data_IF_807349776856
#
_entry.id   IF_807349776856
#
_cell.length_a   1.000
_cell.length_b   1.000
_cell.length_c   1.000
_cell.angle_alpha   90.00
_cell.angle_beta   90.00
_cell.angle_gamma   90.00
#
_symmetry.space_group_name_H-M   'P 1'
#
loop_
_entity.id
_entity.type
_entity.pdbx_description
1 polymer ?
#
# COMPACT_ATOMS: atom_id res chain seq x y z
N UNK A 1 14.30 -17.54 -26.47
CA UNK A 1 14.78 -16.91 -27.50
C UNK A 1 14.64 -15.77 -27.43
N UNK A 2 16.19 -14.87 -26.95
CA UNK A 2 15.61 -13.71 -26.25
C UNK A 2 16.25 -12.92 -27.30
N UNK A 3 15.61 -11.80 -28.45
CA UNK A 3 15.88 -11.05 -29.62
C UNK A 3 15.11 -9.85 -29.11
N UNK A 4 15.95 -8.94 -28.82
CA UNK A 4 15.83 -7.29 -29.08
C UNK A 4 15.64 -6.93 -30.10
N UNK A 5 14.82 -6.96 -30.88
CA UNK A 5 14.79 -6.25 -32.30
C UNK A 5 14.57 -4.59 -32.06
N UNK A 6 15.29 -3.99 -32.51
CA UNK A 6 14.97 -2.31 -32.14
C UNK A 6 13.81 -1.81 -32.43
N UNK A 7 13.11 -2.34 -33.83
CA UNK A 7 12.25 -1.81 -33.90
C UNK A 7 10.69 -2.22 -33.77
N UNK A 8 10.56 -1.24 -32.82
CA UNK A 8 8.88 -1.63 -31.86
C UNK A 8 7.96 -2.27 -32.67
N UNK A 9 7.92 -2.31 -33.88
CA UNK A 9 6.73 -3.19 -34.51
C UNK A 9 6.51 -4.55 -33.96
N UNK A 10 4.91 -4.59 -33.29
CA UNK A 10 4.82 -6.24 -33.63
C UNK A 10 4.78 -6.70 -34.26
N UNK A 11 4.48 -6.73 -35.63
CA UNK A 11 4.62 -7.13 -36.67
C UNK A 11 5.79 -7.79 -37.24
N UNK A 12 7.07 -6.77 -37.12
CA UNK A 12 8.15 -7.23 -37.48
C UNK A 12 8.84 -8.57 -36.67
N UNK A 13 8.42 -8.76 -35.49
CA UNK A 13 8.03 -9.76 -33.84
C UNK A 13 7.67 -10.65 -34.71
N UNK A 14 6.49 -10.70 -35.42
CA UNK A 14 5.43 -11.89 -35.47
C UNK A 14 6.00 -12.34 -36.82
N UNK A 15 6.81 -11.75 -37.67
CA UNK A 15 6.66 -12.17 -39.12
C UNK A 15 7.96 -13.01 -39.26
N UNK A 16 8.81 -12.50 -38.18
CA UNK A 16 10.11 -13.29 -37.67
C UNK A 16 10.16 -14.82 -36.91
N UNK A 17 9.27 -14.47 -35.88
CA UNK A 17 9.14 -15.60 -34.88
C UNK A 17 7.57 -16.27 -34.88
N UNK A 18 6.88 -15.53 -35.14
CA UNK A 18 5.31 -16.73 -35.57
C UNK A 18 4.81 -16.00 -33.85
N UNK A 19 3.84 -17.15 -33.44
CA UNK A 19 2.93 -16.21 -32.45
C UNK A 19 3.75 -16.48 -30.85
N UNK A 20 4.65 -15.90 -30.95
CA UNK A 20 5.67 -16.01 -29.73
C UNK A 20 5.50 -14.84 -28.91
N UNK A 21 6.12 -14.92 -27.38
CA UNK A 21 6.34 -13.73 -27.01
C UNK A 21 7.05 -12.26 -27.63
N UNK A 22 6.88 -11.17 -28.17
CA UNK A 22 8.07 -10.17 -28.55
C UNK A 22 8.77 -9.77 -27.02
N UNK A 23 9.90 -9.89 -26.66
CA UNK A 23 10.77 -9.30 -25.93
C UNK A 23 11.01 -8.21 -26.21
N UNK A 24 11.29 -7.32 -27.31
CA UNK A 24 11.65 -6.34 -27.67
C UNK A 24 10.95 -5.08 -27.21
N UNK A 25 9.45 -5.41 -26.72
CA UNK A 25 8.40 -4.44 -25.86
C UNK A 25 9.40 -3.84 -24.83
N UNK A 26 10.10 -4.92 -23.96
CA UNK A 26 10.44 -4.49 -22.98
C UNK A 26 11.78 -3.09 -23.09
N UNK A 27 12.34 -3.59 -24.14
CA UNK A 27 13.29 -2.58 -24.42
C UNK A 27 13.22 -1.19 -24.83
N UNK A 28 12.00 -1.21 -25.30
CA UNK A 28 11.50 0.33 -26.03
C UNK A 28 10.53 0.44 -24.79
N UNK A 29 9.75 -0.12 -24.08
CA UNK A 29 9.14 0.19 -23.29
C UNK A 29 9.18 0.49 -21.90
N UNK A 30 10.53 -0.45 -21.22
CA UNK A 30 11.37 -0.58 -19.99
C UNK A 30 11.03 1.10 -19.07
N UNK A 31 11.52 1.91 -20.23
CA UNK A 31 11.13 3.36 -19.30
C UNK A 31 10.07 3.95 -18.55
N UNK A 32 8.67 3.53 -19.51
CA UNK A 32 7.52 3.76 -19.51
C UNK A 32 7.01 2.96 -18.48
N UNK A 33 7.56 1.41 -18.29
CA UNK A 33 7.14 0.46 -16.99
C UNK A 33 7.64 0.87 -16.03
N UNK A 34 8.96 1.62 -15.97
CA UNK A 34 9.97 1.86 -14.54
C UNK A 34 9.11 3.21 -14.20
N UNK A 35 8.91 4.18 -15.14
CA UNK A 35 8.66 5.70 -14.57
C UNK A 35 7.41 6.57 -14.80
N UNK A 36 6.63 5.85 -15.51
CA UNK A 36 5.15 5.45 -16.12
C UNK A 36 5.53 7.13 -16.96
N UNK A 37 4.74 8.34 -16.88
CA UNK A 37 4.82 9.32 -18.04
C UNK A 37 5.47 10.32 -17.33
N UNK A 38 6.81 10.46 -16.45
CA UNK A 38 7.31 11.17 -16.07
C UNK A 38 8.55 11.95 -16.80
N UNK A 39 8.46 13.16 -17.06
CA UNK A 39 9.49 13.95 -18.41
C UNK A 39 10.82 13.18 -18.42
N UNK A 40 10.91 12.55 -19.66
CA UNK A 40 11.99 11.87 -20.18
C UNK A 40 13.33 12.65 -19.53
N UNK A 41 13.70 13.74 -19.34
CA UNK A 41 14.86 14.02 -19.15
C UNK A 41 15.05 13.99 -17.73
N UNK A 42 14.53 13.90 -17.01
CA UNK A 42 14.31 13.94 -15.76
C UNK A 42 13.98 12.71 -14.82
N UNK A 43 14.17 11.45 -15.80
CA UNK A 43 13.76 10.35 -15.01
C UNK A 43 14.82 9.86 -14.22
N UNK A 44 15.97 10.59 -14.12
CA UNK A 44 16.94 9.94 -12.44
C UNK A 44 16.07 10.24 -11.52
N UNK A 45 15.40 11.43 -11.19
CA UNK A 45 14.62 11.79 -10.06
C UNK A 45 13.66 10.58 -9.64
N UNK A 46 13.15 10.10 -10.25
CA UNK A 46 11.82 9.06 -9.58
C UNK A 46 13.43 7.89 -9.72
N UNK A 47 14.32 7.71 -10.64
CA UNK A 47 15.52 6.38 -10.50
C UNK A 47 16.14 6.43 -8.58
N UNK A 48 16.60 7.90 -8.58
CA UNK A 48 16.97 7.93 -7.53
C UNK A 48 16.01 7.42 -6.31
N UNK A 49 14.70 8.57 -5.88
CA UNK A 49 13.93 8.28 -5.27
C UNK A 49 13.46 6.91 -5.04
N UNK A 50 12.79 6.26 -6.03
CA UNK A 50 12.65 4.86 -5.56
C UNK A 50 13.67 3.88 -5.35
N UNK A 51 15.26 4.07 -5.61
CA UNK A 51 16.47 3.75 -4.96
C UNK A 51 16.35 3.63 -3.67
N UNK A 52 16.38 4.88 -3.06
CA UNK A 52 16.80 5.18 -1.59
C UNK A 52 15.40 4.78 -0.45
N UNK A 53 14.15 4.31 -1.59
CA UNK A 53 12.88 4.08 -0.56
C UNK A 53 13.15 2.81 -0.48
N UNK A 54 13.96 1.60 -1.84
CA UNK A 54 14.38 0.25 -1.74
C UNK A 54 15.39 0.15 -0.31
N UNK A 55 16.18 0.98 -0.49
CA UNK A 55 17.26 0.69 0.52
C UNK A 55 16.69 0.73 1.71
N UNK A 56 15.83 1.54 1.80
CA UNK A 56 15.31 1.67 2.97
C UNK A 56 14.44 0.51 3.38
N UNK A 57 13.20 0.19 3.00
CA UNK A 57 12.90 -1.06 2.71
C UNK A 57 13.68 -2.42 3.11
N UNK A 58 14.75 -2.56 2.15
CA UNK A 58 15.49 -3.57 2.51
C UNK A 58 16.38 -3.47 4.08
N UNK A 59 17.19 -1.93 4.27
CA UNK A 59 17.42 -2.04 5.50
C UNK A 59 16.51 -2.42 6.34
N UNK A 60 15.48 -2.08 6.55
CA UNK A 60 13.99 -2.26 7.59
C UNK A 60 13.51 -3.96 7.74
N UNK A 61 14.80 -4.71 6.92
CA UNK A 61 14.37 -6.13 6.96
C UNK A 61 15.70 -6.66 8.08
N UNK A 62 16.27 -5.52 8.60
CA UNK A 62 17.39 -6.21 9.07
C UNK A 62 17.55 -5.64 10.32
N UNK A 63 17.70 -6.64 11.31
CA UNK A 63 17.25 -6.47 12.86
C UNK A 63 18.31 -5.48 13.66
N UNK A 64 19.15 -5.17 12.85
CA UNK A 64 20.55 -4.44 13.30
C UNK A 64 20.29 -3.04 13.20
N UNK A 65 18.94 -2.28 12.02
CA UNK A 65 18.13 -1.10 12.28
C UNK A 65 16.99 -0.96 12.70
N UNK A 66 16.81 -1.99 13.96
CA UNK A 66 15.14 -1.25 14.63
C UNK A 66 15.93 -1.13 15.52
N UNK A 67 15.64 0.37 15.71
CA UNK A 67 15.82 1.74 16.57
C UNK A 67 15.10 2.62 15.92
N UNK A 68 14.42 3.49 17.17
CA UNK A 68 13.82 4.64 17.06
C UNK A 68 13.98 5.57 16.03
N UNK A 69 15.56 5.50 15.83
CA UNK A 69 15.87 6.16 14.40
C UNK A 69 15.12 5.97 13.13
N UNK A 70 14.85 4.64 12.80
CA UNK A 70 14.29 4.31 12.02
C UNK A 70 12.79 4.57 11.40
N UNK A 71 12.34 4.90 12.31
CA UNK A 71 11.18 5.91 12.24
C UNK A 71 11.21 7.78 11.48
N UNK A 72 12.61 8.35 12.28
CA UNK A 72 13.16 8.84 11.67
C UNK A 72 13.13 8.90 10.10
N UNK A 73 14.11 7.95 9.80
CA UNK A 73 14.60 7.70 8.43
C UNK A 73 12.99 7.61 7.47
N UNK A 74 12.40 7.24 8.11
CA UNK A 74 11.04 6.64 6.63
C UNK A 74 10.31 8.21 6.63
N UNK A 75 10.48 9.18 7.94
CA UNK A 75 9.92 9.90 7.37
C UNK A 75 10.39 11.33 6.62
N UNK A 76 12.18 10.76 7.03
CA UNK A 76 13.13 11.97 5.78
C UNK A 76 13.03 11.39 4.77
N UNK A 77 12.89 9.71 4.74
CA UNK A 77 13.28 9.79 2.72
C UNK A 77 11.72 9.61 2.41
N UNK A 78 10.37 9.72 3.10
CA UNK A 78 9.26 10.37 2.02
C UNK A 78 9.42 11.82 1.95
N UNK A 79 10.00 12.30 2.87
CA UNK A 79 10.26 13.96 2.64
C UNK A 79 11.17 14.25 1.46
N UNK A 80 11.98 13.58 1.18
CA UNK A 80 12.97 13.47 0.48
C UNK A 80 12.29 12.96 -1.27
N UNK A 81 11.12 11.85 -0.95
CA UNK A 81 11.02 11.26 -2.36
C UNK A 81 10.14 12.52 -2.77
N UNK A 82 9.05 12.69 -2.34
CA UNK A 82 7.90 13.83 -2.52
C UNK A 82 8.91 15.15 -2.84
N UNK A 83 9.38 15.82 -2.61
CA UNK A 83 10.59 16.69 -2.81
C UNK A 83 11.64 15.94 -4.39
N UNK A 84 11.97 15.34 -4.46
CA UNK A 84 12.32 14.69 -6.04
C UNK A 84 11.11 14.70 -6.58
N UNK A 85 10.31 14.19 -6.48
CA UNK A 85 9.57 13.94 -7.28
C UNK A 85 8.51 14.99 -7.38
N UNK A 86 7.95 16.03 -6.79
CA UNK A 86 7.73 17.31 -7.20
C UNK A 86 8.19 18.37 -8.11
N UNK A 87 9.17 18.34 -7.57
CA UNK A 87 10.42 19.45 -7.77
C UNK A 87 9.97 20.76 -7.55
N UNK A 88 10.14 22.20 -8.50
CA UNK A 88 9.73 23.14 -8.61
C UNK A 88 10.37 24.01 -7.32
N UNK A 89 11.55 23.13 -6.77
CA UNK A 89 13.11 24.40 -6.08
C UNK A 89 14.16 23.42 -6.60
N UNK A 90 15.35 24.69 -6.33
CA UNK A 90 16.57 24.18 -6.75
C UNK A 90 16.59 24.00 -8.60
N UNK A 91 15.80 24.63 -9.29
CA UNK A 91 15.74 24.58 -10.33
C UNK A 91 15.87 23.21 -10.81
N UNK A 92 14.57 22.25 -10.38
CA UNK A 92 14.05 21.74 -10.56
C UNK A 92 12.63 21.70 -11.44
N UNK A 93 12.46 21.16 -12.62
CA UNK A 93 11.17 21.66 -12.87
C UNK A 93 10.04 20.88 -11.99
N UNK A 94 8.76 21.31 -12.15
CA UNK A 94 7.40 20.99 -11.36
C UNK A 94 6.69 19.55 -12.03
N UNK A 95 6.84 18.72 -11.58
CA UNK A 95 6.22 17.75 -11.76
C UNK A 95 4.91 17.42 -10.83
N UNK A 96 3.83 17.56 -11.79
CA UNK A 96 2.05 16.87 -11.22
C UNK A 96 2.37 15.38 -10.98
N UNK A 97 1.55 15.30 -9.88
CA UNK A 97 1.21 13.95 -9.30
C UNK A 97 0.30 13.20 -10.68
N UNK A 98 -0.19 13.25 -11.44
CA UNK A 98 -0.55 12.41 -12.24
C UNK A 98 -0.01 11.99 -13.65
N UNK A 99 1.28 12.57 -13.68
CA UNK A 99 2.17 12.38 -14.60
C UNK A 99 3.02 11.20 -13.73
N UNK A 100 3.11 10.87 -12.41
CA UNK A 100 3.45 9.86 -11.83
C UNK A 100 3.50 8.57 -12.09
N UNK A 101 3.77 7.20 -12.37
CA UNK A 101 3.55 6.21 -12.61
C UNK A 101 4.70 4.73 -12.29
N UNK A 102 4.60 3.99 -12.57
CA UNK A 102 5.28 3.14 -12.57
C UNK A 102 6.01 2.79 -10.90
N UNK A 103 7.22 2.04 -11.02
CA UNK A 103 7.93 1.81 -9.75
C UNK A 103 7.87 2.97 -8.88
N UNK A 104 8.32 4.22 -8.78
CA UNK A 104 8.01 5.04 -7.85
C UNK A 104 6.79 5.10 -7.35
N UNK A 105 5.18 4.94 -7.77
CA UNK A 105 4.21 5.19 -7.63
C UNK A 105 3.65 3.97 -6.76
N UNK A 106 4.36 2.86 -7.60
CA UNK A 106 3.82 1.27 -7.08
C UNK A 106 4.00 1.29 -5.38
N UNK A 107 5.67 1.69 -5.44
CA UNK A 107 6.49 1.24 -3.43
C UNK A 107 5.75 2.37 -3.12
N UNK A 108 5.25 4.03 -3.24
CA UNK A 108 4.54 4.77 -2.63
C UNK A 108 3.07 4.29 -2.30
N UNK A 109 2.81 3.99 -3.29
CA UNK A 109 1.13 3.61 -2.70
C UNK A 109 1.09 1.89 -1.77
N UNK A 110 2.02 1.25 -2.12
CA UNK A 110 2.04 0.11 -1.04
C UNK A 110 2.42 0.46 0.25
N UNK A 111 3.57 1.21 -0.04
CA UNK A 111 4.01 1.21 1.63
C UNK A 111 3.38 2.13 2.11
N UNK A 112 2.54 3.07 1.47
CA UNK A 112 2.00 4.56 2.62
C UNK A 112 0.40 3.67 2.75
N UNK A 113 -0.07 2.82 1.80
CA UNK A 113 -1.18 2.09 1.90
C UNK A 113 -1.70 1.12 3.36
N UNK A 114 -0.07 0.25 3.81
CA UNK A 114 -0.04 -0.67 4.10
C UNK A 114 -0.02 -0.21 5.62
N UNK A 115 0.71 0.78 5.71
CA UNK A 115 0.73 1.77 7.30
C UNK A 115 -0.08 2.29 7.45
N UNK A 116 -0.91 3.21 6.68
CA UNK A 116 -1.59 3.72 7.35
C UNK A 116 -3.25 2.75 7.42
N UNK A 117 -3.10 1.20 6.43
CA UNK A 117 -4.22 0.37 6.60
C UNK A 117 -3.88 -0.16 7.84
N UNK A 118 -2.73 -0.93 8.47
CA UNK A 118 -2.39 -1.65 9.58
C UNK A 118 -2.95 -1.22 10.86
N UNK A 119 -3.41 -0.03 11.16
CA UNK A 119 -3.80 0.41 12.90
C UNK A 119 -4.94 0.05 12.21
N UNK A 120 -6.04 1.06 11.20
CA UNK A 120 -7.45 0.83 11.02
C UNK A 120 -7.52 -0.55 10.56
N UNK A 121 -6.98 -1.77 10.16
CA UNK A 121 -7.56 -3.19 10.42
C UNK A 121 -7.83 -3.76 11.91
N UNK A 122 -6.35 -3.17 12.52
CA UNK A 122 -6.47 -3.48 13.87
C UNK A 122 -7.87 -3.55 14.74
N UNK A 123 -8.40 -2.00 14.10
CA UNK A 123 -9.85 -1.48 14.72
C UNK A 123 -10.76 -1.83 14.33
N UNK A 124 -10.95 -2.57 12.76
CA UNK A 124 -12.11 -3.53 12.27
C UNK A 124 -12.07 -4.66 12.84
N UNK A 125 -10.75 -5.51 13.04
CA UNK A 125 -10.90 -6.58 13.45
C UNK A 125 -11.57 -6.43 14.78
N UNK A 126 -11.13 -5.91 15.63
CA UNK A 126 -11.73 -5.23 16.97
C UNK A 126 -13.13 -5.01 17.49
N UNK A 127 -13.72 -4.30 16.49
CA UNK A 127 -14.89 -4.00 16.03
C UNK A 127 -15.74 -4.85 15.57
N UNK A 128 -15.26 -6.07 15.00
CA UNK A 128 -16.05 -7.23 14.74
C UNK A 128 -16.37 -8.12 15.68
N UNK A 129 -15.51 -7.92 16.67
CA UNK A 129 -15.32 -9.18 18.29
C UNK A 129 -16.28 -8.00 19.38
N UNK A 130 -16.75 -6.84 18.62
CA UNK A 130 -17.68 -5.86 19.68
C UNK A 130 -18.70 -6.66 20.18
N UNK A 131 -19.01 -6.66 21.39
CA UNK A 131 -20.13 -6.53 22.16
C UNK A 131 -21.19 -5.56 22.02
N UNK A 132 -21.00 -4.73 21.00
CA UNK A 132 -21.53 -3.98 20.71
C UNK A 132 -22.53 -4.05 19.12
N UNK A 133 -23.91 -4.50 19.33
CA UNK A 133 -24.21 -4.50 17.59
C UNK A 133 -24.17 -4.06 16.52
N UNK A 134 -23.82 -2.58 17.23
CA UNK A 134 -24.00 -1.43 15.92
C UNK A 134 -22.86 -1.68 15.34
N UNK A 135 -21.77 -1.42 16.42
CA UNK A 135 -20.42 -1.38 15.55
C UNK A 135 -19.86 -3.02 15.12
N UNK A 136 -20.05 -3.53 15.40
CA UNK A 136 -19.88 -5.18 14.96
C UNK A 136 -20.60 -4.92 13.55
N UNK A 137 -21.60 -4.95 13.32
CA UNK A 137 -22.55 -5.11 11.91
C UNK A 137 -21.89 -4.10 11.10
N UNK A 138 -21.65 -2.78 11.57
CA UNK A 138 -20.95 -1.69 10.50
C UNK A 138 -19.22 -2.33 9.99
N UNK A 139 -18.61 -2.79 10.88
CA UNK A 139 -17.37 -3.54 10.78
C UNK A 139 -17.40 -4.94 9.84
N UNK A 140 -18.66 -5.61 10.09
CA UNK A 140 -18.83 -7.03 9.17
C UNK A 140 -19.23 -6.50 7.87
N UNK A 141 -20.37 -5.97 7.99
CA UNK A 141 -20.99 -4.98 6.15
C UNK A 141 -19.44 -4.19 5.79
N UNK A 142 -18.57 -3.77 6.24
CA UNK A 142 -17.54 -3.05 5.44
C UNK A 142 -16.32 -4.08 5.06
N UNK A 143 -16.37 -4.73 5.94
CA UNK A 143 -15.25 -5.64 5.51
C UNK A 143 -15.43 -6.70 4.44
N UNK A 144 -16.87 -7.45 4.44
CA UNK A 144 -17.21 -7.83 3.81
C UNK A 144 -17.58 -7.35 2.36
N UNK A 145 -17.96 -6.20 2.72
CA UNK A 145 -18.41 -5.63 1.31
C UNK A 145 -17.18 -5.36 0.26
N UNK A 146 -15.86 -4.91 1.52
CA UNK A 146 -14.92 -4.45 0.57
C UNK A 146 -13.97 -5.37 0.00
N UNK A 147 -14.22 -7.00 0.99
CA UNK A 147 -13.64 -7.61 0.41
C UNK A 147 -14.25 -8.64 -0.90
N UNK A 148 -15.37 -8.12 -0.95
CA UNK A 148 -16.22 -8.74 -2.54
C UNK A 148 -16.14 -8.40 -3.52
N UNK A 149 -15.72 -6.98 -4.00
CA UNK A 149 -15.39 -6.14 -4.88
C UNK A 149 -13.94 -6.08 -5.11
N UNK A 150 -13.23 -6.53 -6.67
CA UNK A 150 -12.19 -6.63 -7.11
C UNK A 150 -11.39 -5.25 -6.70
N UNK A 151 -10.33 -5.04 -6.76
CA UNK A 151 -9.33 -3.89 -6.33
C UNK A 151 -9.52 -2.73 -7.46
N UNK A 152 -9.56 -3.30 -8.44
CA UNK A 152 -9.52 -2.23 -9.73
C UNK A 152 -11.08 -1.27 -9.50
N UNK A 153 -12.47 -2.08 -9.42
CA UNK A 153 -13.53 -1.37 -8.98
C UNK A 153 -13.66 -0.24 -7.68
N UNK A 154 -12.68 -0.56 -6.79
CA UNK A 154 -12.66 0.46 -5.54
C UNK A 154 -11.75 1.32 -5.48
N UNK A 155 -10.49 1.10 -6.73
CA UNK A 155 -9.80 2.66 -7.19
C UNK A 155 -10.62 3.49 -8.45
N UNK A 156 -11.32 2.63 -9.39
CA UNK A 156 -12.17 3.55 -10.16
C UNK A 156 -13.42 4.27 -8.88
N UNK A 157 -13.79 3.58 -8.16
CA UNK A 157 -14.80 4.62 -7.31
C UNK A 157 -14.32 5.14 -6.73
N UNK A 158 -13.32 5.34 -6.28
CA UNK A 158 -11.89 6.33 -5.45
C UNK A 158 -12.04 7.56 -6.12
N UNK A 159 -11.59 7.43 -7.59
CA UNK A 159 -10.89 8.08 -8.30
C UNK A 159 -11.97 8.98 -9.16
N UNK A 160 -13.30 8.22 -9.36
CA UNK A 160 -14.67 8.61 -10.14
C UNK A 160 -15.76 9.16 -9.51
N UNK A 161 -15.83 8.38 -8.34
CA UNK A 161 -17.16 8.76 -7.42
C UNK A 161 -16.96 9.37 -6.02
N UNK A 162 -15.62 9.40 -5.65
CA UNK A 162 -15.71 10.38 -4.64
C UNK A 162 -15.83 11.71 -4.73
N UNK A 163 -15.17 11.83 -5.68
CA UNK A 163 -15.29 13.57 -6.23
C UNK A 163 -16.80 13.86 -6.44
N UNK A 164 -17.49 13.11 -6.64
CA UNK A 164 -18.61 13.88 -6.70
C UNK A 164 -19.72 13.46 -5.53
N UNK A 165 -18.98 13.43 -4.50
CA UNK A 165 -19.30 13.91 -3.28
C UNK A 165 -18.75 14.91 -2.36
N UNK A 166 -17.73 15.47 -2.70
CA UNK A 166 -17.15 16.65 -2.34
C UNK A 166 -17.77 17.89 -2.76
N UNK A 167 -17.98 18.51 -1.74
CA UNK A 167 -18.62 20.06 -2.25
C UNK A 167 -17.88 21.06 -3.11
N UNK A 168 -18.82 21.82 -4.18
CA UNK A 168 -18.30 22.50 -5.21
C UNK A 168 -17.16 22.85 -5.04
N UNK A 169 -15.89 22.87 -5.77
CA UNK A 169 -14.86 23.86 -5.79
C UNK A 169 -13.41 23.18 -5.72
N UNK A 170 -14.17 21.57 -4.67
CA UNK A 170 -13.05 20.73 -3.53
C UNK A 170 -12.28 20.14 -4.62
N UNK A 171 -10.92 20.03 -4.98
CA UNK A 171 -10.57 18.98 -5.70
C UNK A 171 -9.01 18.67 -5.34
N UNK A 172 -9.51 17.44 -4.71
CA UNK A 172 -8.64 16.56 -4.45
C UNK A 172 -7.89 15.70 -5.38
N UNK A 173 -6.68 15.33 -4.86
CA UNK A 173 -5.67 15.04 -5.98
C UNK A 173 -5.66 13.61 -6.29
N UNK A 174 -5.70 13.21 -7.44
CA UNK A 174 -5.54 11.57 -7.41
C UNK A 174 -4.89 10.80 -7.04
N UNK A 175 -4.05 11.03 -6.72
CA UNK A 175 -3.05 9.90 -5.91
C UNK A 175 -3.54 9.85 -4.89
N UNK A 176 -4.19 10.95 -4.10
CA UNK A 176 -4.99 11.33 -2.75
C UNK A 176 -5.71 9.99 -2.65
N UNK A 177 -6.41 10.46 -3.67
CA UNK A 177 -7.77 9.12 -3.75
C UNK A 177 -7.57 7.74 -3.59
N UNK A 178 -6.74 7.48 -4.58
CA UNK A 178 -6.18 6.18 -5.02
C UNK A 178 -5.34 5.67 -3.47
N UNK A 179 -4.78 6.08 -2.74
CA UNK A 179 -4.64 5.89 -1.66
C UNK A 179 -5.54 5.76 -0.69
N UNK A 180 -6.43 6.31 -0.56
CA UNK A 180 -7.74 5.92 0.51
C UNK A 180 -8.04 5.09 -0.31
N UNK A 181 -8.81 4.56 -1.33
CA UNK A 181 -9.64 3.07 -1.73
C UNK A 181 -8.30 2.44 -1.72
N UNK A 182 -6.95 2.47 -1.98
CA UNK A 182 -5.93 1.27 -1.73
C UNK A 182 -6.01 0.97 0.14
N UNK A 183 -6.27 1.92 1.04
CA UNK A 183 -5.92 1.66 2.14
C UNK A 183 -6.99 0.75 2.86
N UNK A 184 -8.29 1.47 2.24
CA UNK A 184 -9.34 0.59 2.87
C UNK A 184 -9.24 -0.66 2.28
N UNK A 185 -9.48 -0.74 1.09
CA UNK A 185 -9.17 -2.07 0.84
C UNK A 185 -8.37 -3.07 1.47
N UNK A 186 -6.67 -2.52 1.59
CA UNK A 186 -5.61 -3.11 2.14
C UNK A 186 -6.49 -3.44 3.79
N UNK A 187 -6.75 -2.43 4.68
CA UNK A 187 -7.37 -2.75 6.01
C UNK A 187 -8.49 -3.98 5.90
N UNK A 188 -9.07 -3.98 4.78
CA UNK A 188 -10.26 -5.05 4.88
C UNK A 188 -9.65 -6.05 4.83
N UNK A 189 -8.87 -6.56 3.76
CA UNK A 189 -8.20 -7.73 3.96
C UNK A 189 -7.19 -7.82 5.23
N UNK A 190 -6.73 -7.09 5.82
CA UNK A 190 -5.90 -7.35 7.10
C UNK A 190 -6.31 -7.70 8.13
N UNK A 191 -7.57 -6.92 8.25
CA UNK A 191 -8.57 -7.20 9.69
C UNK A 191 -9.11 -8.84 9.38
N UNK A 192 -9.56 -9.08 7.97
CA UNK A 192 -10.04 -10.54 8.12
C UNK A 192 -8.49 -11.33 8.90
N UNK A 193 -7.33 -11.17 8.38
CA UNK A 193 -6.18 -12.21 8.82
C UNK A 193 -5.98 -11.68 10.63
N UNK A 194 -5.74 -10.61 10.97
CA UNK A 194 -5.79 -10.20 12.62
C UNK A 194 -7.02 -11.16 13.14
N UNK A 195 -8.49 -10.91 12.80
CA UNK A 195 -9.07 -11.67 13.39
C UNK A 195 -8.77 -12.73 13.33
N UNK A 196 -8.70 -13.63 12.09
CA UNK A 196 -7.75 -14.84 12.49
C UNK A 196 -7.01 -15.01 13.70
N UNK A 197 -6.25 -14.20 13.44
CA UNK A 197 -5.31 -14.53 14.48
C UNK A 197 -5.96 -14.51 16.17
N UNK A 198 -6.89 -13.50 16.34
CA UNK A 198 -6.99 -12.99 17.31
C UNK A 198 -7.94 -14.55 18.01
N UNK A 199 -9.16 -14.87 16.94
CA UNK A 199 -9.73 -16.39 17.23
C UNK A 199 -8.60 -17.53 17.55
N UNK A 200 -7.71 -17.73 17.01
CA UNK A 200 -6.70 -18.73 17.54
C UNK A 200 -6.17 -19.21 18.85
N UNK A 201 -6.61 -17.26 19.71
CA UNK A 201 -5.97 -17.38 20.90
C UNK A 201 -7.08 -18.25 21.84
N UNK A 202 -6.24 -19.02 22.72
CA UNK A 202 -7.29 -19.92 23.98
C UNK A 202 -7.87 -19.09 24.61
N UNK A 203 -8.63 -19.09 25.04
CA UNK A 203 -10.15 -18.13 26.21
C UNK A 203 -9.14 -17.87 27.51
N UNK A 204 -8.89 -19.20 28.34
CA UNK A 204 -8.17 -19.04 29.28
C UNK A 204 -7.34 -17.85 29.36
N UNK A 205 -6.08 -16.86 28.22
CA UNK A 205 -5.68 -16.11 28.32
C UNK A 205 -5.92 -14.49 28.77
N UNK A 206 -7.39 -14.65 28.07
CA UNK A 206 -8.64 -13.70 28.46
C UNK A 206 -9.53 -13.53 29.76
N UNK A 207 -9.54 -14.92 30.09
CA UNK A 207 -10.17 -15.32 31.69
C UNK A 207 -9.36 -14.48 32.82
N UNK A 208 -8.03 -15.59 32.45
CA UNK A 208 -7.04 -14.85 33.78
C UNK A 208 -6.88 -13.72 33.67
N UNK A 209 -6.32 -13.00 32.58
CA UNK A 209 -6.12 -11.50 32.50
C UNK A 209 -7.56 -10.55 33.39
N UNK A 210 -9.18 -11.38 33.36
CA UNK A 210 -9.67 -10.28 33.82
C UNK A 210 -10.18 -10.80 35.52
N UNK A 211 -9.71 -11.94 35.74
CA UNK A 211 -9.62 -12.62 37.33
C UNK A 211 -8.06 -11.15 37.92
N UNK A 212 -7.04 -11.50 37.43
CA UNK A 212 -6.28 -9.84 37.41
C UNK A 212 -6.76 -8.25 37.32
N UNK A 213 -8.37 -8.01 37.21
CA UNK A 213 -8.73 -7.13 37.40
C UNK A 213 -8.26 -6.13 36.23
N UNK A 214 -7.77 -6.41 35.10
CA UNK A 214 -7.42 -6.08 33.67
C UNK A 214 -8.89 -5.41 33.31
N UNK A 215 -8.53 -3.81 32.68
CA UNK A 215 -9.82 -3.76 31.50
C UNK A 215 -9.36 -4.00 30.07
N UNK A 216 -10.61 -4.17 29.43
CA UNK A 216 -10.73 -4.44 28.47
C UNK A 216 -9.35 -4.22 27.54
N UNK A 217 -9.20 -2.84 27.78
CA UNK A 217 -7.94 -2.05 26.44
C UNK A 217 -6.54 -2.33 27.14
N UNK A 218 -6.25 -2.75 28.33
CA UNK A 218 -5.16 -3.65 28.91
C UNK A 218 -5.09 -4.70 28.32
N UNK A 219 -5.89 -6.11 28.38
CA UNK A 219 -6.11 -7.31 28.07
C UNK A 219 -5.78 -6.90 26.75
N UNK A 220 -6.43 -6.12 25.59
CA UNK A 220 -6.18 -5.86 24.31
C UNK A 220 -4.95 -5.54 24.05
N UNK A 221 -3.99 -4.69 24.66
CA UNK A 221 -2.91 -3.83 24.33
C UNK A 221 -2.19 -5.28 25.07
N UNK A 222 -1.81 -4.89 25.79
CA UNK A 222 -0.79 -6.11 26.78
C UNK A 222 -0.61 -7.61 26.48
N UNK A 223 -1.74 -8.44 26.10
CA UNK A 223 -2.07 -9.46 26.14
C UNK A 223 -2.09 -10.39 24.63
N UNK A 224 -3.73 -9.77 24.18
CA UNK A 224 -4.53 -10.48 22.86
C UNK A 224 -3.85 -10.20 21.81
N UNK A 225 -3.57 -8.75 21.44
CA UNK A 225 -3.18 -8.27 20.42
C UNK A 225 -1.62 -8.67 20.16
N UNK A 226 -0.71 -8.46 20.87
CA UNK A 226 0.89 -8.81 20.62
C UNK A 226 1.41 -10.19 20.33
N UNK A 227 0.18 -11.38 20.68
CA UNK A 227 -0.24 -12.60 20.81
C UNK A 227 -0.62 -12.93 19.29
N UNK A 228 -1.83 -12.52 19.39
CA UNK A 228 -2.28 -12.40 17.79
C UNK A 228 -1.36 -12.17 16.82
N UNK A 229 -1.00 -10.73 16.78
CA UNK A 229 -0.02 -10.52 15.42
C UNK A 229 1.57 -11.01 15.06
N UNK A 230 1.69 -12.12 16.29
CA UNK A 230 2.40 -12.92 16.14
C UNK A 230 2.44 -13.89 15.36
N UNK A 231 1.07 -14.25 15.51
CA UNK A 231 0.85 -15.38 14.61
C UNK A 231 0.01 -15.48 13.44
N UNK A 232 -0.08 -13.87 12.97
CA UNK A 232 -0.44 -13.80 11.71
C UNK A 232 0.75 -12.85 10.83
N UNK A 233 1.83 -12.75 11.44
CA UNK A 233 2.51 -12.34 10.71
C UNK A 233 3.68 -13.05 9.18
N UNK A 234 3.03 -14.58 9.65
CA UNK A 234 3.67 -15.18 8.26
C UNK A 234 2.13 -15.08 7.19
N UNK A 235 1.35 -14.75 7.63
CA UNK A 235 0.10 -14.39 6.49
C UNK A 235 -0.39 -13.37 6.14
N UNK A 236 0.96 -12.33 6.36
CA UNK A 236 0.93 -10.85 5.91
C UNK A 236 2.25 -10.90 5.28
N UNK A 237 2.70 -11.30 5.36
CA UNK A 237 4.25 -11.64 4.52
C UNK A 237 4.38 -12.53 3.31
#
# INVERSE_FOLDING_TARGET
>A
VWYAIPDADNAACREAYGLGACWGVVAEKGRLILFGRYPFDEQWRPLVASSVLVVLLAASCLKTFWRPALIGAWVAVYAFFFALMLGGFAGLTYVETARWGGLPLTLLLASVSLVVAFPLAILLALGRQSNLPAIRTLCVIFVEFVRGVPLISVLFMASFILPLFMPQGTQIDVLVRVLIGMTLFTAAYLAEVIRGGLQALPKGQVEAAHSLGLTYWQIQRMIVLPQALRLVVPAIV
#
